data_IF_471149041862
#
_entry.id   IF_471149041862
#
_cell.length_a   1.000
_cell.length_b   1.000
_cell.length_c   1.000
_cell.angle_alpha   90.00
_cell.angle_beta   90.00
_cell.angle_gamma   90.00
#
_symmetry.space_group_name_H-M   'P 1'
#
loop_
_entity.id
_entity.type
_entity.pdbx_description
1 polymer ?
#
# COMPACT_ATOMS: atom_id res chain seq x y z
N UNK A 1 12.14 -12.20 8.22
CA UNK A 1 12.61 -11.79 7.13
C UNK A 1 11.63 -10.72 6.54
N UNK A 2 10.47 -11.35 7.12
CA UNK A 2 8.96 -10.64 5.97
C UNK A 2 8.51 -9.07 6.72
N UNK A 3 8.98 -9.19 8.09
CA UNK A 3 8.34 -8.08 9.03
C UNK A 3 9.05 -6.47 8.19
N UNK A 4 10.40 -6.98 7.90
CA UNK A 4 10.94 -5.59 7.61
C UNK A 4 11.17 -4.90 6.50
N UNK A 5 10.16 -6.18 5.26
CA UNK A 5 9.62 -5.63 4.00
C UNK A 5 8.13 -4.78 3.72
N UNK A 6 7.63 -5.35 5.41
CA UNK A 6 6.28 -4.44 5.37
C UNK A 6 6.11 -3.63 6.04
N UNK A 7 7.20 -3.27 6.93
CA UNK A 7 6.89 -1.92 7.83
C UNK A 7 6.61 -0.78 7.81
N UNK A 8 7.21 -0.68 6.44
CA UNK A 8 6.92 1.34 5.48
C UNK A 8 5.55 1.08 5.33
N UNK A 9 4.85 -0.18 5.29
CA UNK A 9 3.37 0.01 4.47
C UNK A 9 2.88 -0.01 5.79
N UNK A 10 3.38 -0.78 6.84
CA UNK A 10 1.86 -1.25 8.17
C UNK A 10 2.48 -2.28 8.88
N UNK A 11 1.81 -2.39 10.06
CA UNK A 11 2.36 -3.36 10.96
C UNK A 11 2.18 -4.64 10.45
N UNK A 12 3.10 -5.56 10.15
CA UNK A 12 2.64 -7.16 9.73
C UNK A 12 1.62 -7.55 10.86
N UNK A 13 0.58 -8.79 10.27
CA UNK A 13 -0.76 -9.35 11.19
C UNK A 13 -0.06 -10.74 10.62
N UNK A 14 0.09 -10.97 9.65
CA UNK A 14 0.22 -12.65 8.67
C UNK A 14 0.95 -12.55 7.48
N UNK A 15 1.64 -13.59 7.47
CA UNK A 15 1.93 -13.91 6.15
C UNK A 15 1.76 -14.71 5.26
N UNK A 16 1.00 -14.99 4.12
CA UNK A 16 0.94 -16.22 3.55
C UNK A 16 2.03 -17.14 2.84
N UNK A 17 2.34 -17.55 4.28
CA UNK A 17 3.49 -19.19 3.59
C UNK A 17 2.56 -20.40 3.92
N UNK A 18 3.34 -21.29 2.92
CA UNK A 18 2.77 -22.63 2.85
C UNK A 18 2.99 -22.87 3.95
N UNK A 19 2.32 -24.45 4.72
CA UNK A 19 3.17 -25.35 5.46
C UNK A 19 4.84 -25.65 6.28
N UNK A 20 5.17 -25.49 5.34
CA UNK A 20 7.08 -25.58 4.93
C UNK A 20 7.17 -24.18 5.61
N UNK A 21 6.81 -22.92 5.96
CA UNK A 21 7.29 -21.66 6.27
C UNK A 21 7.82 -20.58 5.14
N UNK A 22 7.73 -21.62 3.89
CA UNK A 22 8.13 -21.00 2.66
C UNK A 22 7.53 -20.18 1.82
N UNK A 23 8.01 -18.97 1.28
CA UNK A 23 6.81 -18.50 -0.07
C UNK A 23 7.14 -18.86 -0.97
N UNK A 24 6.40 -19.38 -1.81
CA UNK A 24 6.62 -20.04 -3.60
C UNK A 24 5.97 -19.17 -3.96
N UNK A 25 6.92 -18.59 -5.08
CA UNK A 25 5.35 -17.56 -5.75
C UNK A 25 6.08 -16.26 -6.71
N UNK A 26 5.66 -15.68 -7.27
CA UNK A 26 6.06 -14.51 -8.50
C UNK A 26 5.46 -13.08 -7.27
N UNK A 27 5.11 -13.31 -6.45
CA UNK A 27 4.10 -12.51 -5.17
C UNK A 27 4.44 -13.10 -3.64
N UNK A 28 4.70 -11.84 -2.83
CA UNK A 28 4.75 -12.27 -1.16
C UNK A 28 2.98 -11.70 -1.00
N UNK A 29 2.83 -12.19 -0.45
CA UNK A 29 1.29 -11.65 0.08
C UNK A 29 1.06 -11.79 1.33
N UNK A 30 0.42 -10.58 2.45
CA UNK A 30 0.86 -10.08 3.67
C UNK A 30 -0.22 -9.57 4.23
N UNK A 31 -0.88 -9.71 5.08
CA UNK A 31 -1.63 -9.07 6.16
C UNK A 31 -0.80 -7.53 6.47
N UNK A 32 -1.60 -6.83 6.52
CA UNK A 32 -1.19 -5.59 7.47
C UNK A 32 -2.04 -4.76 8.04
N UNK A 33 -1.51 -3.96 9.10
CA UNK A 33 -2.50 -2.91 10.00
C UNK A 33 -2.21 -2.02 9.25
N UNK A 34 -3.12 -1.03 8.80
CA UNK A 34 -2.84 0.45 8.09
C UNK A 34 -3.53 1.13 8.68
N UNK A 35 -3.20 2.67 8.84
CA UNK A 35 -3.81 3.43 9.06
C UNK A 35 -4.61 4.06 8.13
N UNK A 36 -6.20 3.89 8.04
CA UNK A 36 -6.88 4.04 6.88
C UNK A 36 -7.47 5.22 6.56
N UNK A 37 -7.18 6.35 7.41
CA UNK A 37 -6.90 7.97 7.23
C UNK A 37 -6.15 8.15 6.02
N UNK A 38 -5.03 7.23 6.21
CA UNK A 38 -3.98 8.02 5.20
C UNK A 38 -4.27 7.40 3.85
N UNK A 39 -3.28 8.15 2.97
CA UNK A 39 -3.11 7.56 0.90
C UNK A 39 -2.81 5.71 1.45
N UNK A 40 -3.05 4.92 0.91
CA UNK A 40 -2.64 3.89 0.48
C UNK A 40 -0.91 4.06 -0.55
N UNK A 41 -0.31 3.11 0.10
CA UNK A 41 0.91 3.76 -0.83
C UNK A 41 0.85 2.56 -2.28
N UNK A 42 1.54 2.98 -3.45
CA UNK A 42 1.01 2.10 -4.94
C UNK A 42 2.70 1.44 -4.76
N UNK A 43 3.86 2.02 -4.46
CA UNK A 43 4.89 1.53 -4.32
C UNK A 43 5.64 1.21 -3.25
N UNK A 44 6.87 0.18 -3.09
CA UNK A 44 7.39 0.34 -2.27
C UNK A 44 8.61 0.06 -2.54
N UNK A 45 9.94 0.98 -2.08
CA UNK A 45 11.65 1.28 -2.95
C UNK A 45 11.95 0.47 -1.04
N UNK A 46 13.00 -0.11 -1.74
CA UNK A 46 13.86 -1.37 -0.96
C UNK A 46 14.85 -1.79 -1.64
N UNK A 47 16.39 -2.07 -0.43
CA UNK A 47 17.15 -2.38 -0.70
C UNK A 47 17.40 -3.89 -0.47
N UNK A 48 17.08 -4.23 -1.71
CA UNK A 48 16.92 -6.27 -1.31
C UNK A 48 17.88 -7.04 -1.90
N UNK A 49 19.32 -5.92 -2.61
CA UNK A 49 20.45 -6.98 -2.97
C UNK A 49 21.41 -6.48 -2.39
N UNK A 50 23.02 -7.46 -1.65
CA UNK A 50 23.98 -6.84 -1.67
C UNK A 50 24.63 -6.21 -2.28
N UNK A 51 24.35 -5.03 -3.09
CA UNK A 51 24.44 -3.86 -3.72
C UNK A 51 24.11 -3.08 -3.83
N UNK A 52 23.07 -2.45 -2.66
CA UNK A 52 23.20 -0.79 -2.12
C UNK A 52 22.12 -0.43 -3.62
N UNK A 53 21.44 -1.58 -4.47
CA UNK A 53 20.69 -1.55 -5.75
C UNK A 53 18.72 -1.46 -5.02
N UNK A 54 18.64 0.41 -4.91
CA UNK A 54 17.34 0.19 -5.02
C UNK A 54 16.10 -0.74 -5.69
N UNK A 55 15.11 -1.51 -5.20
CA UNK A 55 14.16 -2.10 -6.20
C UNK A 55 12.95 -1.05 -5.45
N UNK A 56 11.85 -1.23 -7.01
CA UNK A 56 10.51 -1.14 -7.00
C UNK A 56 10.04 -2.10 -7.14
N UNK A 57 9.06 -1.70 -5.61
CA UNK A 57 8.07 -2.90 -5.38
C UNK A 57 6.80 -2.48 -5.80
N UNK A 58 5.85 -3.23 -6.94
CA UNK A 58 4.59 -2.85 -6.57
C UNK A 58 3.57 -3.67 -6.30
N UNK A 59 2.75 -2.24 -4.79
CA UNK A 59 1.57 -3.10 -4.49
C UNK A 59 0.52 -3.15 -4.83
N UNK A 60 -0.30 -4.46 -4.32
CA UNK A 60 -1.32 -4.43 -5.30
C UNK A 60 -2.27 -5.02 -3.78
N UNK A 61 -3.32 -4.43 -3.54
CA UNK A 61 -4.76 -4.29 -2.41
C UNK A 61 -5.65 -5.65 -2.84
N UNK A 62 -5.80 -6.20 -1.86
CA UNK A 62 -6.43 -7.33 -2.00
C UNK A 62 -8.00 -6.88 -1.04
N UNK A 63 -9.22 -7.23 -1.06
CA UNK A 63 -10.41 -6.54 -0.52
C UNK A 63 -10.44 -5.16 0.30
N UNK A 64 -9.95 -4.25 -0.53
CA UNK A 64 -9.96 -3.03 -0.11
C UNK A 64 -11.37 -2.36 -0.31
N UNK A 65 -11.73 -1.88 1.05
CA UNK A 65 -13.59 -1.42 1.23
C UNK A 65 -13.60 -0.14 1.10
N UNK A 66 -14.42 0.51 0.57
CA UNK A 66 -15.02 1.87 0.19
C UNK A 66 -13.62 2.50 -0.15
N UNK A 67 -13.03 2.57 -1.26
CA UNK A 67 -12.12 3.34 -1.52
C UNK A 67 -12.64 4.86 -2.68
N UNK A 68 -11.97 5.70 -1.91
CA UNK A 68 -12.35 6.72 -2.95
C UNK A 68 -11.29 7.43 -3.96
N UNK A 69 -11.62 7.44 -5.50
CA UNK A 69 -10.71 7.49 -6.13
C UNK A 69 -10.39 9.22 -6.43
N UNK A 70 -11.39 10.02 -6.14
CA UNK A 70 -10.81 11.49 -5.63
C UNK A 70 -10.00 11.92 -4.43
N UNK A 71 -9.95 11.45 -3.33
CA UNK A 71 -9.30 11.78 -2.42
C UNK A 71 -7.98 10.66 -2.07
N UNK A 72 -8.16 9.44 -2.72
CA UNK A 72 -7.20 7.94 -2.08
C UNK A 72 -7.25 7.75 -0.78
N UNK A 73 -8.59 7.99 0.10
CA UNK A 73 -8.91 7.06 1.31
C UNK A 73 -9.32 6.28 1.27
N UNK A 74 -9.42 5.06 2.25
CA UNK A 74 -10.74 4.52 2.33
C UNK A 74 -12.04 4.98 3.15
N UNK A 75 -12.75 4.51 3.42
CA UNK A 75 -14.10 4.76 3.80
C UNK A 75 -15.10 5.59 3.59
N UNK A 76 -15.14 5.78 2.49
CA UNK A 76 -16.04 6.15 2.02
C UNK A 76 -16.08 6.44 0.25
N UNK A 77 -17.45 6.46 -0.17
CA UNK A 77 -17.67 6.69 -1.63
C UNK A 77 -16.90 7.69 -2.69
N UNK A 78 -16.35 7.67 -4.12
CA UNK A 78 -16.59 8.95 -4.27
C UNK A 78 -17.65 9.97 -4.59
N UNK A 79 -18.69 9.28 -3.76
CA UNK A 79 -19.79 10.48 -4.24
C UNK A 79 -20.00 11.32 -2.94
N UNK A 80 -19.28 10.64 -1.81
CA UNK A 80 -19.41 11.10 -0.46
C UNK A 80 -18.22 11.70 -0.24
N UNK A 81 -16.97 11.65 -0.75
CA UNK A 81 -15.49 13.06 -0.93
C UNK A 81 -16.32 13.98 -0.51
N UNK A 82 -15.84 14.96 0.23
CA UNK A 82 -16.03 15.94 0.66
C UNK A 82 -14.66 17.41 -0.24
N UNK A 83 -13.89 16.72 -0.45
CA UNK A 83 -12.52 17.27 -1.48
C UNK A 83 -13.91 17.45 -2.43
N UNK A 84 -14.24 16.88 -3.09
CA UNK A 84 -14.89 17.05 -3.99
C UNK A 84 -15.79 18.28 -3.97
N UNK A 85 -16.28 18.94 -2.93
CA UNK A 85 -17.19 20.10 -2.81
C UNK A 85 -16.43 21.07 -2.26
N UNK A 86 -14.84 20.95 -1.76
CA UNK A 86 -14.57 21.87 -1.59
C UNK A 86 -13.52 23.22 -1.75
N UNK A 87 -13.44 22.55 -3.58
CA UNK A 87 -12.36 22.78 -4.25
C UNK A 87 -10.97 22.78 -4.25
N UNK A 88 -10.20 22.21 -2.99
CA UNK A 88 -9.04 22.05 -2.73
C UNK A 88 -8.35 21.09 -3.67
N UNK A 89 -7.72 21.66 -4.34
CA UNK A 89 -6.98 20.91 -5.40
C UNK A 89 -5.70 20.27 -4.43
N UNK A 90 -5.24 18.76 -4.34
CA UNK A 90 -4.23 18.03 -4.48
C UNK A 90 -3.27 18.87 -4.90
N UNK A 91 -1.99 19.40 -4.42
CA UNK A 91 -0.68 19.76 -4.59
C UNK A 91 -0.44 18.55 -5.39
N UNK A 92 0.27 18.55 -7.26
CA UNK A 92 0.80 17.66 -8.34
C UNK A 92 1.60 17.24 -7.42
N UNK A 93 2.43 17.49 -6.27
CA UNK A 93 3.45 16.74 -5.63
C UNK A 93 3.98 15.47 -5.24
N UNK A 94 3.07 14.65 -5.02
CA UNK A 94 3.13 13.65 -5.04
C UNK A 94 3.02 12.29 -5.64
N UNK A 95 4.23 12.28 -6.61
CA UNK A 95 4.16 11.50 -7.91
C UNK A 95 3.94 9.77 -7.68
N UNK A 96 2.72 9.74 -8.12
CA UNK A 96 2.01 8.10 -8.17
C UNK A 96 2.28 7.14 -6.93
N UNK A 97 2.82 7.90 -5.93
CA UNK A 97 3.85 6.96 -4.90
C UNK A 97 2.83 6.16 -4.16
N UNK A 98 0.92 6.68 -4.06
CA UNK A 98 0.03 6.50 -3.54
C UNK A 98 -1.52 5.90 -4.41
N UNK A 99 -1.99 5.10 -3.81
CA UNK A 99 -3.12 4.58 -4.56
C UNK A 99 -3.09 2.74 -4.85
N UNK A 100 -3.70 2.45 -5.31
CA UNK A 100 -4.23 0.90 -5.53
C UNK A 100 -3.45 0.94 -7.07
#
# INVERSE_FOLDING_TARGET
>A
MGEFLVKPIGDLVDIDVGSSGECFGKYLRVKVSIDVSKLLKRFLRLDLSEGGKESLLLLRYEKLYEYCFECGVLGHFYSECLLRNDGVFRSVETEFDFGP
#
